data_IF_562081814044
#
_entry.id   IF_562081814044
#
_cell.length_a   1.000
_cell.length_b   1.000
_cell.length_c   1.000
_cell.angle_alpha   90.00
_cell.angle_beta   90.00
_cell.angle_gamma   90.00
#
_symmetry.space_group_name_H-M   'P 1'
#
loop_
_entity.id
_entity.type
_entity.pdbx_description
1 polymer ?
#
# COMPACT_ATOMS: atom_id res chain seq x y z
N UNK A 1 22.50 0.69 -6.05
CA UNK A 1 20.75 2.06 -5.79
C UNK A 1 21.27 2.68 -6.26
N UNK A 2 20.66 3.25 -7.09
CA UNK A 2 20.31 4.06 -8.10
C UNK A 2 19.22 5.47 -7.93
N UNK A 3 19.56 6.54 -6.51
CA UNK A 3 18.91 7.29 -5.38
C UNK A 3 18.74 8.23 -6.63
N UNK A 4 17.50 8.21 -6.89
CA UNK A 4 17.16 9.21 -8.04
C UNK A 4 16.31 10.39 -6.97
N UNK A 5 17.21 11.48 -6.47
CA UNK A 5 16.67 12.45 -5.60
C UNK A 5 15.53 13.12 -6.55
N UNK A 6 14.36 13.15 -5.77
CA UNK A 6 13.39 14.14 -6.95
C UNK A 6 12.85 15.17 -6.41
N UNK A 7 13.07 16.66 -7.18
CA UNK A 7 11.94 17.89 -6.34
C UNK A 7 10.33 17.64 -5.78
N UNK A 8 10.31 17.56 -4.57
CA UNK A 8 9.03 17.12 -3.90
C UNK A 8 7.85 18.65 -3.95
N UNK A 9 6.80 18.83 -4.06
CA UNK A 9 6.47 19.41 -3.77
C UNK A 9 7.03 20.49 -2.31
N UNK A 10 6.73 21.68 -3.04
CA UNK A 10 7.44 22.38 -1.94
C UNK A 10 9.21 22.55 -2.07
N UNK A 11 9.48 21.95 -2.69
CA UNK A 11 11.10 21.71 -3.10
C UNK A 11 11.94 20.68 -1.71
N UNK A 12 10.68 20.54 -1.15
CA UNK A 12 11.04 19.37 -0.17
C UNK A 12 11.72 17.47 -0.91
N UNK A 13 12.50 17.10 0.07
CA UNK A 13 13.38 15.96 -0.34
C UNK A 13 12.40 14.79 -0.60
N UNK A 14 12.14 14.11 -1.93
CA UNK A 14 11.46 13.07 -2.52
C UNK A 14 11.99 11.52 -3.02
N UNK A 15 12.02 10.70 -2.51
CA UNK A 15 12.69 9.50 -3.01
C UNK A 15 11.88 8.63 -4.48
N UNK A 16 12.55 9.02 -5.45
CA UNK A 16 11.83 8.09 -7.07
C UNK A 16 12.39 6.89 -6.26
N UNK A 17 11.67 5.88 -6.16
CA UNK A 17 11.32 4.33 -6.87
C UNK A 17 10.95 3.91 -8.34
N UNK A 18 11.88 3.68 -9.15
CA UNK A 18 11.79 2.89 -10.20
C UNK A 18 11.19 1.49 -10.23
N UNK A 19 10.24 1.46 -11.41
CA UNK A 19 9.53 -0.23 -11.73
C UNK A 19 11.10 -1.28 -11.68
N UNK A 20 10.97 -2.06 -11.18
CA UNK A 20 12.19 -3.07 -10.74
C UNK A 20 13.30 -3.16 -9.52
N UNK A 21 12.70 -1.96 -9.06
CA UNK A 21 13.96 -1.41 -7.84
C UNK A 21 13.12 -2.80 -6.08
N UNK A 22 13.68 -3.44 -6.19
CA UNK A 22 12.92 -4.28 -5.12
C UNK A 22 13.38 -3.70 -3.35
N UNK A 23 12.97 -3.34 -2.56
CA UNK A 23 13.00 -2.51 -1.47
C UNK A 23 12.34 -3.22 -0.63
N UNK A 24 13.19 -4.45 0.75
CA UNK A 24 12.36 -5.09 1.36
C UNK A 24 13.59 -5.31 2.32
N UNK A 25 12.42 -5.40 3.67
CA UNK A 25 12.92 -5.38 5.22
C UNK A 25 12.22 -6.48 6.06
N UNK A 26 12.95 -6.75 7.26
CA UNK A 26 12.33 -7.84 7.74
C UNK A 26 11.10 -6.76 8.42
N UNK A 27 9.94 -7.26 8.47
CA UNK A 27 8.58 -6.26 9.06
C UNK A 27 8.67 -6.27 10.16
N UNK A 28 8.89 -7.00 11.45
CA UNK A 28 9.05 -7.35 13.00
C UNK A 28 10.67 -6.08 13.31
N UNK A 29 11.38 -5.59 12.63
CA UNK A 29 11.95 -4.98 12.97
C UNK A 29 11.03 -3.02 12.89
N UNK A 30 9.52 -3.30 12.14
CA UNK A 30 8.90 -1.48 12.28
C UNK A 30 7.49 -1.88 13.07
N UNK A 31 7.10 -3.31 13.14
CA UNK A 31 5.73 -3.77 13.00
C UNK A 31 5.68 -4.97 14.27
N UNK A 32 5.01 -4.73 14.79
CA UNK A 32 4.33 -6.01 15.90
C UNK A 32 3.71 -6.98 15.14
N UNK A 33 4.17 -8.11 15.80
CA UNK A 33 3.56 -9.55 15.50
C UNK A 33 2.17 -9.73 15.43
N UNK A 34 1.81 -9.15 16.66
CA UNK A 34 0.09 -8.99 16.61
C UNK A 34 0.02 -7.58 15.83
N UNK A 35 -0.85 -7.40 14.66
CA UNK A 35 -1.06 -5.88 14.07
C UNK A 35 -2.09 -5.22 14.86
N UNK A 36 -1.97 -3.93 14.65
CA UNK A 36 -3.11 -3.02 15.43
C UNK A 36 -4.45 -3.53 14.97
N UNK A 37 -5.47 -3.63 15.61
CA UNK A 37 -7.05 -3.95 15.02
C UNK A 37 -7.48 -2.61 14.55
N UNK A 38 -7.01 -1.66 15.12
CA UNK A 38 -7.60 -0.21 14.33
C UNK A 38 -5.98 0.42 13.97
N UNK A 39 -5.95 1.04 12.87
CA UNK A 39 -4.76 2.01 12.06
C UNK A 39 -4.98 3.05 11.27
N UNK A 40 -4.08 3.71 10.44
CA UNK A 40 -4.48 4.28 9.76
C UNK A 40 -2.98 4.10 8.80
N UNK A 41 -2.90 4.49 7.24
CA UNK A 41 -2.37 4.31 6.69
C UNK A 41 -2.60 5.51 5.69
N UNK A 42 -1.07 6.79 5.50
CA UNK A 42 -0.81 7.97 5.40
C UNK A 42 0.17 7.93 4.59
N UNK A 43 -0.07 8.57 2.96
CA UNK A 43 0.89 8.29 2.11
C UNK A 43 1.26 9.47 1.34
N UNK A 44 1.96 10.18 0.83
CA UNK A 44 2.44 11.28 -0.21
C UNK A 44 3.51 10.77 -1.12
N UNK A 45 2.19 10.80 -2.36
CA UNK A 45 2.96 10.17 -3.55
C UNK A 45 3.00 11.00 -4.89
N UNK A 46 3.64 10.54 -5.28
CA UNK A 46 3.47 11.10 -7.20
C UNK A 46 3.87 9.87 -8.12
N UNK A 47 2.72 8.92 -8.53
CA UNK A 47 2.47 8.27 -9.52
C UNK A 47 3.47 8.51 -10.66
N UNK A 48 4.48 8.17 -11.61
CA UNK A 48 4.84 8.02 -12.55
C UNK A 48 3.60 7.71 -13.86
N UNK A 49 3.51 6.25 -13.65
CA UNK A 49 2.65 5.70 -14.60
C UNK A 49 1.52 5.89 -14.34
N UNK A 50 0.39 5.04 -14.87
CA UNK A 50 -0.69 4.44 -14.38
C UNK A 50 -1.45 3.38 -14.56
N UNK A 51 -0.19 2.13 -14.41
CA UNK A 51 0.34 1.12 -14.10
C UNK A 51 -0.31 0.39 -12.60
N UNK A 52 0.08 1.72 -11.93
CA UNK A 52 -0.42 1.22 -10.58
C UNK A 52 1.17 0.47 -9.91
N UNK A 53 0.28 -0.11 -8.93
CA UNK A 53 1.86 -1.46 -8.19
C UNK A 53 1.14 -0.97 -6.59
N UNK A 54 1.78 -2.08 -5.97
CA UNK A 54 1.92 -1.91 -4.58
C UNK A 54 2.74 -0.88 -4.20
N UNK A 55 2.06 -0.02 -2.80
CA UNK A 55 2.74 1.17 -2.38
C UNK A 55 3.20 0.93 -1.39
N UNK A 56 3.23 -0.22 -0.44
CA UNK A 56 3.75 -1.31 0.19
C UNK A 56 2.91 -2.08 0.24
N UNK A 57 3.28 -3.70 0.69
CA UNK A 57 3.26 -4.78 0.45
C UNK A 57 3.98 -5.58 2.37
N UNK A 58 3.14 -5.96 3.38
CA UNK A 58 3.43 -6.95 4.19
C UNK A 58 3.49 -8.61 3.65
N UNK A 59 4.20 -9.19 3.08
CA UNK A 59 4.28 -10.13 2.50
C UNK A 59 4.35 -11.35 3.55
N UNK A 60 4.15 -12.92 3.49
CA UNK A 60 4.65 -13.90 4.32
C UNK A 60 5.87 -14.31 3.67
N UNK A 61 6.11 -15.54 4.56
CA UNK A 61 7.59 -15.66 4.13
C UNK A 61 7.37 -15.99 3.13
N UNK A 62 6.72 -16.85 1.84
CA UNK A 62 6.69 -17.70 1.09
C UNK A 62 6.87 -16.59 0.14
N UNK A 63 6.23 -15.76 0.07
CA UNK A 63 6.21 -14.25 -1.03
C UNK A 63 5.03 -14.82 -1.97
N UNK A 64 4.34 -15.02 -1.07
CA UNK A 64 2.90 -15.65 -1.90
C UNK A 64 1.74 -15.01 -1.41
N UNK A 65 1.83 -14.55 -0.36
CA UNK A 65 -0.01 -13.57 0.32
C UNK A 65 0.72 -12.64 0.69
N UNK A 66 -0.32 -11.49 0.52
CA UNK A 66 -0.09 -9.89 1.34
C UNK A 66 -0.88 -10.55 2.28
N UNK A 67 -0.25 -10.13 4.04
CA UNK A 67 -1.06 -9.77 4.75
C UNK A 67 -1.34 -8.75 5.12
N UNK A 68 -0.90 -7.47 4.60
CA UNK A 68 -1.41 -6.10 4.53
C UNK A 68 -0.49 -5.15 3.20
N UNK A 69 -1.73 -4.62 2.64
CA UNK A 69 -0.92 -3.58 2.09
C UNK A 69 -1.45 -2.70 1.04
N UNK A 70 -1.12 -1.75 0.94
CA UNK A 70 -1.68 -0.45 -0.52
C UNK A 70 -2.05 -1.18 -1.72
N UNK A 71 -2.49 -1.26 -2.57
CA UNK A 71 -2.50 -1.33 -4.30
C UNK A 71 -3.54 -0.01 -4.85
N UNK A 72 -2.16 0.25 -5.65
CA UNK A 72 -2.69 0.66 -6.46
C UNK A 72 -3.48 0.15 -7.73
N UNK A 73 -4.21 0.22 -8.45
CA UNK A 73 -4.88 0.03 -10.04
C UNK A 73 -5.33 0.67 -10.60
N UNK A 74 -4.99 0.47 -11.92
CA UNK A 74 -6.01 1.21 -12.68
C UNK A 74 -6.93 1.01 -13.07
N UNK A 75 -8.43 1.74 -13.09
CA UNK A 75 -10.08 1.97 -13.20
C UNK A 75 -10.19 2.84 -14.45
N UNK A 76 -9.57 2.37 -15.67
CA UNK A 76 -9.98 2.90 -16.96
C UNK A 76 -8.62 4.00 -17.26
N UNK A 77 -9.11 5.29 -18.35
CA UNK A 77 -7.84 6.26 -18.42
C UNK A 77 -7.97 7.29 -17.40
N UNK A 78 -8.86 7.34 -16.72
CA UNK A 78 -8.79 8.65 -16.03
C UNK A 78 -9.13 8.89 -14.36
N UNK A 79 -9.10 7.04 -13.70
CA UNK A 79 -9.32 6.71 -12.67
C UNK A 79 -8.16 5.46 -11.81
N UNK A 80 -8.05 5.70 -10.79
CA UNK A 80 -7.00 4.78 -9.99
C UNK A 80 -8.17 4.33 -8.58
N UNK A 81 -8.30 3.08 -8.82
CA UNK A 81 -8.51 2.63 -7.53
C UNK A 81 -7.40 2.28 -6.67
N UNK A 82 -7.58 3.16 -5.20
CA UNK A 82 -7.00 2.83 -3.79
C UNK A 82 -7.83 1.98 -3.22
N UNK A 83 -6.99 0.59 -3.28
CA UNK A 83 -7.36 -0.77 -2.24
C UNK A 83 -6.72 -1.41 -1.35
N UNK A 84 -7.54 -1.32 -0.22
CA UNK A 84 -6.60 -1.65 1.28
C UNK A 84 -6.58 -3.50 1.01
N UNK A 85 -5.26 -3.97 0.85
CA UNK A 85 -4.89 -5.58 0.69
C UNK A 85 -5.08 -6.24 2.47
N UNK A 86 -5.97 -6.90 2.91
CA UNK A 86 -6.00 -7.70 4.45
C UNK A 86 -6.01 -8.98 4.22
N UNK A 87 -5.57 -9.75 4.58
CA UNK A 87 -5.74 -11.44 4.78
C UNK A 87 -4.66 -12.22 6.17
N UNK A 88 -5.33 -13.18 6.46
CA UNK A 88 -4.47 -14.07 7.59
C UNK A 88 -3.81 -15.40 6.59
N UNK A 89 -2.93 -14.72 6.33
CA UNK A 89 -1.89 -15.80 5.47
C UNK A 89 -1.69 -16.96 6.00
N UNK A 90 -2.05 -17.08 7.46
CA UNK A 90 -2.36 -18.65 7.94
C UNK A 90 -2.87 -19.36 7.26
N UNK A 91 -4.26 -19.17 7.25
CA UNK A 91 -5.57 -19.53 6.78
C UNK A 91 -6.13 -19.69 5.84
N UNK A 92 -5.62 -18.64 4.90
CA UNK A 92 -5.74 -18.14 3.10
C UNK A 92 -4.45 -18.27 2.33
N UNK A 93 -4.77 -18.85 1.07
CA UNK A 93 -3.77 -19.35 -0.14
C UNK A 93 -3.55 -18.14 -0.66
N UNK A 94 -4.62 -17.04 -0.88
CA UNK A 94 -4.85 -15.61 -2.15
C UNK A 94 -5.08 -14.46 -0.76
N UNK A 95 -4.81 -12.87 -1.48
CA UNK A 95 -4.60 -12.19 -1.20
C UNK A 95 -5.51 -11.63 -1.68
N UNK A 96 -6.33 -11.09 0.17
CA UNK A 96 -7.88 -10.43 -0.11
C UNK A 96 -7.97 -8.63 -0.05
N UNK A 97 -8.35 -8.24 -1.35
CA UNK A 97 -8.67 -6.80 -1.03
C UNK A 97 -9.97 -6.54 -0.31
N UNK A 98 -9.75 -6.12 0.77
CA UNK A 98 -11.05 -6.25 1.71
C UNK A 98 -11.85 -4.28 1.54
N UNK A 99 -11.19 -3.71 0.78
CA UNK A 99 -11.84 -2.23 0.50
C UNK A 99 -11.13 -1.67 -0.62
N UNK A 100 -11.54 -1.13 -1.55
CA UNK A 100 -11.38 -0.26 -3.01
C UNK A 100 -11.77 0.89 -3.10
N UNK A 101 -11.43 1.63 -3.90
CA UNK A 101 -12.07 3.26 -3.66
C UNK A 101 -11.66 3.87 -5.26
N UNK A 102 -12.82 4.05 -5.87
CA UNK A 102 -12.03 4.47 -7.23
C UNK A 102 -11.77 6.07 -7.08
N UNK A 103 -10.70 6.84 -7.31
CA UNK A 103 -10.60 8.54 -7.32
C UNK A 103 -10.29 8.26 -8.93
N UNK A 104 -10.31 10.36 -9.20
CA UNK A 104 -9.77 10.58 -10.08
C UNK A 104 -8.78 10.41 -10.48
N UNK A 105 -7.96 10.08 -11.56
CA UNK A 105 -6.08 9.36 -12.05
C UNK A 105 -5.16 10.65 -11.51
N UNK A 106 -4.27 10.35 -10.62
CA UNK A 106 -3.40 11.38 -10.43
C UNK A 106 -1.96 11.53 -10.66
N UNK A 107 -1.55 10.70 -11.67
CA UNK A 107 -0.47 10.24 -12.25
C UNK A 107 0.23 11.65 -12.84
N UNK A 108 1.55 11.79 -12.11
CA UNK A 108 2.47 12.65 -12.45
C UNK A 108 1.94 13.59 -11.47
N UNK A 109 0.64 13.87 -10.81
CA UNK A 109 0.87 14.88 -9.34
C UNK A 109 0.49 14.68 -8.13
N UNK A 110 1.38 14.87 -6.95
CA UNK A 110 1.61 14.98 -5.62
C UNK A 110 0.23 14.89 -5.16
N UNK A 111 -0.13 13.63 -4.53
CA UNK A 111 -1.09 13.41 -3.97
C UNK A 111 -1.01 13.17 -2.81
N UNK A 112 -1.54 13.30 -1.82
CA UNK A 112 -1.76 12.36 -0.42
C UNK A 112 -3.47 11.96 0.01
N UNK A 113 -3.21 10.94 0.34
CA UNK A 113 -4.36 10.17 0.55
C UNK A 113 -4.23 9.47 1.91
N UNK A 114 -5.09 8.89 2.92
CA UNK A 114 -5.24 8.20 3.91
C UNK A 114 -6.19 7.32 3.95
N UNK A 115 -5.93 5.85 4.13
CA UNK A 115 -7.09 4.79 4.81
C UNK A 115 -6.69 4.73 6.49
N UNK A 116 -7.90 5.03 7.09
CA UNK A 116 -8.08 5.22 8.04
C UNK A 116 -8.97 3.27 8.36
N UNK A 117 -8.83 2.67 8.97
CA UNK A 117 -8.99 1.19 9.81
C UNK A 117 -9.61 1.52 11.10
N UNK A 118 -11.30 1.53 11.44
CA UNK A 118 -11.66 1.22 12.61
C UNK A 118 -12.92 0.64 12.44
N UNK A 119 -12.54 -0.55 13.50
CA UNK A 119 -13.44 -1.88 12.88
C UNK A 119 -14.12 -2.34 11.95
N UNK A 120 -15.04 -2.47 11.71
CA UNK A 120 -15.44 -2.91 10.34
C UNK A 120 -15.66 -1.73 9.28
N UNK A 121 -14.69 -0.93 9.73
CA UNK A 121 -14.97 0.18 8.55
C UNK A 121 -13.52 0.96 7.94
N UNK A 122 -13.36 0.90 6.37
CA UNK A 122 -12.05 1.79 6.17
C UNK A 122 -13.03 3.30 5.32
N UNK A 123 -12.28 4.04 5.88
CA UNK A 123 -12.10 5.59 5.32
C UNK A 123 -11.25 5.51 4.41
N UNK A 124 -11.54 6.38 3.11
CA UNK A 124 -10.33 6.84 2.69
C UNK A 124 -10.83 8.62 2.95
N UNK A 125 -9.30 9.12 2.89
CA UNK A 125 -9.37 10.43 3.22
C UNK A 125 -8.24 10.91 1.72
N UNK A 126 -8.83 11.43 0.57
CA UNK A 126 -7.87 11.83 -0.63
C UNK A 126 -7.90 13.48 -0.81
N UNK A 127 -6.56 13.77 -0.65
CA UNK A 127 -6.66 15.29 -0.86
C UNK A 127 -6.77 16.03 0.63
N UNK A 128 -6.71 15.62 1.61
CA UNK A 128 -7.43 16.31 2.65
C UNK A 128 -8.48 16.04 3.22
N UNK A 129 -9.62 15.83 2.25
CA UNK A 129 -10.96 15.43 2.15
C UNK A 129 -11.77 14.09 2.70
N UNK A 130 -12.51 13.86 3.47
CA UNK A 130 -13.27 12.27 4.05
C UNK A 130 -13.68 11.77 2.22
N UNK A 131 -13.34 11.32 1.35
CA UNK A 131 -13.77 10.77 0.58
C UNK A 131 -14.75 9.48 0.52
N UNK A 132 -14.80 8.98 1.29
CA UNK A 132 -15.57 7.58 1.20
C UNK A 132 -15.73 6.45 2.66
N UNK A 133 -16.31 5.89 2.49
CA UNK A 133 -15.96 4.86 3.71
C UNK A 133 -16.90 3.84 3.46
N UNK A 134 -16.12 2.05 4.01
CA UNK A 134 -16.88 1.02 3.32
C UNK A 134 -16.59 -0.02 4.54
N UNK A 135 -18.04 -0.23 4.56
CA UNK A 135 -18.08 -1.38 5.39
C UNK A 135 -17.90 -2.54 4.66
N UNK A 136 -15.99 -3.50 5.63
CA UNK A 136 -15.61 -4.51 5.54
C UNK A 136 -15.93 -5.66 6.27
N UNK A 137 -15.37 -6.73 6.30
CA UNK A 137 -15.56 -7.65 7.15
C UNK A 137 -13.71 -8.48 7.24
N UNK A 138 -12.98 -8.28 8.54
CA UNK A 138 -11.83 -8.85 8.63
C UNK A 138 -11.75 -9.89 9.68
N UNK A 139 -10.70 -10.99 8.95
CA UNK A 139 -11.43 -12.53 9.60
C UNK A 139 -9.84 -12.48 9.47
N UNK A 140 -9.22 -12.19 10.52
CA UNK A 140 -9.38 -12.14 12.08
C UNK A 140 -9.61 -10.54 11.66
N UNK A 141 -10.04 -10.36 13.06
CA UNK A 141 -10.47 -8.72 13.13
C UNK A 141 -9.05 -8.38 13.51
N UNK A 142 -7.69 -8.89 14.15
CA UNK A 142 -6.52 -8.37 14.61
C UNK A 142 -5.63 -10.10 14.28
N UNK A 143 -4.45 -9.24 12.78
CA UNK A 143 -3.82 -10.24 12.39
C UNK A 143 -2.43 -11.01 13.03
N UNK A 144 -2.25 -11.69 12.82
CA UNK A 144 -1.02 -12.80 13.76
C UNK A 144 -0.09 -12.96 12.81
N UNK A 145 0.89 -12.36 12.22
CA UNK A 145 1.97 -12.43 11.16
C UNK A 145 2.44 -13.54 11.61
N UNK A 146 3.73 -14.28 10.60
CA UNK A 146 4.56 -14.94 10.88
C UNK A 146 5.99 -13.80 10.82
N UNK A 147 7.09 -14.56 11.84
CA UNK A 147 8.13 -13.77 12.03
C UNK A 147 9.16 -13.68 10.93
N UNK A 148 9.11 -14.28 10.30
CA UNK A 148 9.38 -14.49 8.73
C UNK A 148 8.84 -13.63 7.63
N UNK A 149 7.76 -13.08 8.14
CA UNK A 149 7.30 -12.06 7.27
C UNK A 149 8.32 -10.73 6.08
N UNK A 150 7.89 -10.53 5.32
CA UNK A 150 8.74 -9.19 4.91
C UNK A 150 7.81 -7.76 4.50
N UNK A 151 8.68 -6.54 4.54
CA UNK A 151 7.65 -5.91 4.42
C UNK A 151 8.49 -5.01 3.17
N UNK A 152 7.78 -5.29 1.74
CA UNK A 152 8.37 -4.43 0.52
C UNK A 152 7.26 -3.13 0.59
N UNK A 153 8.83 -1.98 -0.30
CA UNK A 153 8.24 -0.90 -0.66
C UNK A 153 8.21 -0.57 -2.28
N UNK A 154 7.15 -0.14 -2.95
CA UNK A 154 6.42 -0.28 -3.99
C UNK A 154 6.63 -1.16 -5.12
N UNK A 155 6.83 -2.24 -4.10
CA UNK A 155 6.44 -3.92 -5.01
C UNK A 155 5.83 -4.71 -3.50
N UNK A 156 5.76 -6.41 -4.12
CA UNK A 156 5.17 -6.92 -3.19
C UNK A 156 5.71 -8.41 -3.47
N UNK A 157 6.87 -8.15 -3.67
CA UNK A 157 7.91 -9.52 -3.86
C UNK A 157 8.22 -10.13 -4.69
N UNK A 158 8.90 -11.09 -5.52
CA UNK A 158 9.35 -11.68 -6.74
C UNK A 158 8.42 -12.24 -7.21
N UNK A 159 7.14 -13.34 -6.74
CA UNK A 159 6.37 -13.85 -6.54
C UNK A 159 4.84 -13.29 -7.07
N UNK A 160 4.23 -11.94 -6.42
CA UNK A 160 3.26 -11.40 -6.32
C UNK A 160 3.56 -10.01 -7.64
N UNK A 161 4.83 -9.88 -7.36
CA UNK A 161 5.25 -8.98 -7.97
C UNK A 161 4.44 -7.03 -8.00
N UNK A 162 3.98 -6.60 -9.03
CA UNK A 162 2.98 -5.45 -8.79
C UNK A 162 3.93 -4.15 -7.90
N UNK A 163 5.58 -4.34 -9.25
CA UNK A 163 6.25 -3.20 -8.73
C UNK A 163 5.56 -1.70 -9.62
N UNK A 164 6.54 -0.80 -8.44
CA UNK A 164 5.29 0.90 -8.70
C UNK A 164 6.07 1.88 -9.18
N UNK A 165 6.13 2.51 -9.83
CA UNK A 165 7.12 3.74 -10.34
C UNK A 165 6.52 4.78 -9.53
N UNK A 166 7.38 5.38 -8.61
CA UNK A 166 6.14 6.30 -7.60
C UNK A 166 7.37 6.85 -6.98
N UNK A 167 7.28 8.63 -6.81
CA UNK A 167 8.03 9.37 -6.26
C UNK A 167 7.18 9.37 -4.27
N UNK A 168 8.32 8.81 -3.53
CA UNK A 168 7.33 9.43 -1.70
C UNK A 168 8.05 10.52 -1.16
N UNK A 169 7.15 11.28 -0.80
CA UNK A 169 7.35 12.40 0.00
C UNK A 169 7.20 11.54 1.50
N UNK A 170 8.59 12.03 2.24
CA UNK A 170 8.54 12.32 3.91
C UNK A 170 8.20 13.15 4.21
#
# INVERSE_FOLDING_TARGET
MKKQTTKGLDGLPAVGIQRGVEIVVPYRIYLPRKFFPNFAIVASIKPKDNQGGYLFAIVNAFDTVVDVGVLLSPAGRSQTNISLVYTDSQVSSSSNIIASFLVPAFTNQWTQFALEVSGENVALYFRCMRFATRKVKRQPAQLQMDDASKLYIANAGPIIGGGFEVGFRF
#
